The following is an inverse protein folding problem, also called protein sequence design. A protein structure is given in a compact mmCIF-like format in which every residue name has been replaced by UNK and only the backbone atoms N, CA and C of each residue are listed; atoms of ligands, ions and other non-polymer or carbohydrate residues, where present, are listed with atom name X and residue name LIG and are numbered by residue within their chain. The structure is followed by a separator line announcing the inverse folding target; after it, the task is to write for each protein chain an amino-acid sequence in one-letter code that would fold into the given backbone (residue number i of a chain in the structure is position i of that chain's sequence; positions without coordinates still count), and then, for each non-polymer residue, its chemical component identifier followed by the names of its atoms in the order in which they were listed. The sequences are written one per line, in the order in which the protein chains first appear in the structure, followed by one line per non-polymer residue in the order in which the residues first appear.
data_IF_415013283016
#
_entry.id   IF_415013283016
#
_cell.length_a   1.000
_cell.length_b   1.000
_cell.length_c   1.000
_cell.angle_alpha   90.00
_cell.angle_beta   90.00
_cell.angle_gamma   90.00
#
_symmetry.space_group_name_H-M   'P 1'
#
loop_
_entity.id
_entity.type
_entity.pdbx_description
1 polymer ?
#
# COMPACT_ATOMS: atom_id res chain seq x y z
N UNK A 1 7.36 18.00 23.57
CA UNK A 1 7.61 18.17 22.19
C UNK A 1 6.58 16.38 22.36
N UNK A 2 5.39 16.67 21.69
CA UNK A 2 4.93 15.32 21.25
C UNK A 2 5.84 14.58 19.98
N UNK A 3 6.39 13.21 20.27
CA UNK A 3 7.29 12.42 19.30
C UNK A 3 5.98 11.92 17.97
N UNK A 4 7.32 12.64 17.38
CA UNK A 4 6.21 11.78 15.92
C UNK A 4 6.19 10.75 16.08
N UNK A 5 4.69 10.56 15.72
CA UNK A 5 4.50 9.12 15.64
C UNK A 5 5.06 8.41 14.64
N UNK A 6 5.45 8.55 14.00
CA UNK A 6 5.85 8.15 12.36
C UNK A 6 7.45 7.91 12.65
N UNK A 7 8.57 8.53 13.61
CA UNK A 7 9.12 8.06 14.58
C UNK A 7 9.72 7.11 15.03
N UNK A 8 8.35 7.25 15.92
CA UNK A 8 8.32 5.78 16.99
C UNK A 8 7.71 4.28 16.14
N UNK A 9 7.03 4.75 15.15
CA UNK A 9 7.37 3.54 14.10
C UNK A 9 8.28 3.18 13.90
N UNK A 10 8.60 4.21 12.58
CA UNK A 10 10.03 3.60 12.13
C UNK A 10 11.14 2.72 12.93
N UNK A 11 11.34 3.40 14.06
CA UNK A 11 12.28 3.17 15.13
C UNK A 11 11.97 1.52 15.95
N UNK A 12 10.53 1.27 15.61
CA UNK A 12 9.97 -0.07 16.46
C UNK A 12 10.42 -0.81 15.49
N UNK A 13 9.95 -0.68 14.09
CA UNK A 13 10.24 -1.22 12.80
C UNK A 13 11.59 -2.10 12.53
N UNK A 14 12.55 -0.90 12.71
CA UNK A 14 14.14 -1.13 12.61
C UNK A 14 14.73 -2.47 13.81
N UNK A 15 13.85 -2.17 15.09
CA UNK A 15 14.22 -3.30 15.60
C UNK A 15 13.25 -4.82 16.00
N UNK A 16 12.51 -4.55 14.95
CA UNK A 16 10.89 -5.91 14.62
C UNK A 16 12.44 -6.89 13.56
N UNK A 17 12.66 -6.11 12.84
CA UNK A 17 13.16 -6.56 11.80
C UNK A 17 14.20 -7.48 11.98
N UNK A 18 15.22 -6.72 12.94
CA UNK A 18 16.63 -7.45 13.30
C UNK A 18 16.33 -8.75 14.25
N UNK A 19 14.49 -8.39 15.09
CA UNK A 19 14.45 -9.77 15.45
C UNK A 19 14.28 -10.97 14.74
N UNK A 20 13.38 -10.46 13.73
CA UNK A 20 13.09 -11.08 12.78
C UNK A 20 14.05 -12.00 11.80
N UNK A 21 15.49 -11.32 11.53
CA UNK A 21 16.18 -11.84 11.16
C UNK A 21 17.09 -12.84 11.60
N UNK A 22 16.78 -12.49 13.31
CA UNK A 22 17.53 -13.69 14.50
C UNK A 22 16.35 -15.25 14.16
N UNK A 23 15.19 -14.80 13.87
CA UNK A 23 14.28 -16.15 13.50
C UNK A 23 14.38 -17.03 12.66
N UNK A 24 14.64 -16.03 10.85
CA UNK A 24 14.76 -16.57 9.94
C UNK A 24 15.93 -15.89 9.68
N UNK A 25 17.12 -16.23 9.28
CA UNK A 25 18.39 -15.90 8.95
C UNK A 25 18.25 -15.34 7.22
N UNK A 26 18.82 -14.34 6.86
CA UNK A 26 18.82 -13.10 6.16
C UNK A 26 19.16 -14.35 4.37
N UNK A 27 20.07 -14.92 4.65
CA UNK A 27 21.06 -16.34 3.41
C UNK A 27 19.21 -16.90 4.13
N UNK A 28 18.42 -17.75 4.48
CA UNK A 28 17.85 -18.80 4.34
C UNK A 28 16.67 -17.79 3.61
N UNK A 29 15.97 -16.70 3.89
CA UNK A 29 14.52 -16.36 2.91
C UNK A 29 15.30 -15.94 1.67
N UNK A 30 16.46 -15.54 1.60
CA UNK A 30 16.78 -14.85 0.20
C UNK A 30 17.13 -16.12 -0.54
N UNK A 31 17.60 -17.14 -0.32
CA UNK A 31 17.71 -18.18 -1.32
C UNK A 31 16.29 -19.00 -1.21
N UNK A 32 15.54 -19.15 -0.34
CA UNK A 32 13.93 -19.71 -0.34
C UNK A 32 13.34 -18.40 -1.87
N UNK A 33 13.57 -17.22 -1.88
CA UNK A 33 12.96 -16.56 -2.61
C UNK A 33 13.46 -16.31 -3.92
N UNK A 34 14.89 -16.54 -4.28
CA UNK A 34 15.27 -17.08 -5.01
C UNK A 34 14.82 -18.64 -6.31
N UNK A 35 14.68 -19.54 -5.39
CA UNK A 35 14.60 -20.68 -5.84
C UNK A 35 12.65 -20.40 -6.10
N UNK A 36 11.79 -19.94 -5.62
CA UNK A 36 10.52 -19.12 -5.67
C UNK A 36 10.71 -19.00 -6.87
N UNK A 37 11.53 -17.73 -7.00
CA UNK A 37 11.23 -16.93 -8.36
C UNK A 37 11.45 -17.73 -9.89
N UNK A 38 12.58 -18.34 -9.37
CA UNK A 38 13.28 -19.39 -10.62
C UNK A 38 12.17 -20.63 -11.01
N UNK A 39 11.43 -20.78 -9.89
CA UNK A 39 10.13 -22.07 -10.24
C UNK A 39 8.93 -21.14 -10.49
N UNK A 40 8.88 -20.06 -10.52
CA UNK A 40 7.20 -19.38 -10.69
C UNK A 40 6.90 -19.05 -12.15
N UNK A 41 6.38 -19.63 -12.80
CA UNK A 41 5.86 -19.94 -13.86
C UNK A 41 4.44 -19.19 -14.32
N UNK A 42 3.97 -17.95 -12.83
CA UNK A 42 2.66 -17.08 -13.02
C UNK A 42 3.21 -15.88 -13.77
N UNK A 43 1.98 -15.58 -14.63
CA UNK A 43 1.80 -14.33 -15.04
C UNK A 43 2.27 -12.96 -14.01
N UNK A 44 2.85 -12.55 -13.77
CA UNK A 44 3.02 -10.94 -13.37
C UNK A 44 1.58 -9.96 -12.78
N UNK A 45 1.40 -9.79 -12.14
CA UNK A 45 -0.14 -8.72 -11.49
C UNK A 45 0.34 -7.72 -11.18
N UNK A 46 0.82 -6.61 -12.52
CA UNK A 46 0.68 -5.35 -12.74
C UNK A 46 -0.29 -4.96 -11.83
N UNK A 47 0.34 -3.99 -10.62
CA UNK A 47 -0.76 -3.30 -9.79
C UNK A 47 -0.83 -2.09 -10.54
N UNK A 48 0.32 -0.95 -11.55
CA UNK A 48 -0.01 -0.41 -12.09
C UNK A 48 -0.46 -0.47 -13.75
N UNK A 49 -0.47 -1.50 -14.38
CA UNK A 49 -1.22 -1.33 -15.38
C UNK A 49 -2.92 -1.88 -14.52
N UNK A 50 -3.16 -2.51 -13.53
CA UNK A 50 -4.59 -2.55 -13.13
C UNK A 50 -5.03 -1.25 -13.00
N UNK A 51 -4.38 -0.43 -11.94
CA UNK A 51 -5.11 0.92 -12.13
C UNK A 51 -5.41 1.64 -13.30
N UNK A 52 -4.39 1.80 -14.10
CA UNK A 52 -4.46 2.48 -15.09
C UNK A 52 -5.88 2.28 -16.33
N UNK A 53 -5.67 1.22 -16.40
CA UNK A 53 -7.20 0.45 -17.29
C UNK A 53 -8.07 0.01 -16.23
N UNK A 54 -7.96 0.84 -15.02
CA UNK A 54 -9.66 0.56 -14.34
C UNK A 54 -10.39 1.56 -14.42
N UNK A 55 -11.34 1.68 -14.60
CA UNK A 55 -12.74 2.67 -14.88
C UNK A 55 -12.59 3.06 -13.47
N UNK A 56 -12.64 2.33 -12.17
CA UNK A 56 -12.51 3.24 -10.76
C UNK A 56 -11.37 2.99 -10.09
N UNK A 57 -10.76 2.50 -10.84
CA UNK A 57 -9.08 2.89 -9.86
C UNK A 57 -9.10 2.49 -8.06
N UNK A 58 -10.04 1.47 -7.96
CA UNK A 58 -9.88 1.50 -6.39
C UNK A 58 -9.25 0.63 -5.78
N UNK A 59 -8.40 1.51 -4.73
CA UNK A 59 -7.17 0.38 -4.02
C UNK A 59 -8.02 0.04 -2.38
N UNK A 60 -8.98 -1.11 -2.30
CA UNK A 60 -9.24 -1.22 -1.50
C UNK A 60 -8.53 -2.29 -0.32
N UNK A 61 -8.26 -1.53 1.05
CA UNK A 61 -7.54 -1.53 2.33
C UNK A 61 -8.27 -2.61 3.14
N UNK A 62 -7.69 -3.64 3.12
CA UNK A 62 -7.68 -4.65 4.47
C UNK A 62 -7.05 -3.68 5.77
N UNK A 63 -7.75 -3.07 6.76
CA UNK A 63 -7.22 -2.21 7.58
C UNK A 63 -7.92 -2.67 8.90
N UNK A 64 -7.29 -3.80 10.02
CA UNK A 64 -8.01 -3.80 11.13
C UNK A 64 -8.47 -2.50 12.28
N UNK A 65 -6.62 -2.01 12.42
CA UNK A 65 -6.63 -0.79 13.36
C UNK A 65 -5.82 0.53 12.82
N UNK A 66 -5.96 1.81 13.30
CA UNK A 66 -5.20 2.76 13.58
C UNK A 66 -4.60 2.76 14.25
N UNK A 67 -3.55 3.96 14.44
CA UNK A 67 -2.95 4.51 15.51
C UNK A 67 -4.05 6.18 16.02
N UNK A 68 -4.74 6.57 14.91
CA UNK A 68 -5.27 7.67 15.04
C UNK A 68 -6.90 6.95 15.62
N UNK A 69 -7.47 6.17 15.25
CA UNK A 69 -8.95 5.65 15.13
C UNK A 69 -9.04 4.37 16.17
N UNK A 70 -8.08 3.63 16.30
CA UNK A 70 -7.60 2.32 17.16
C UNK A 70 -8.46 1.04 16.20
N UNK A 71 -9.21 0.44 17.09
CA UNK A 71 -9.51 -0.54 16.20
C UNK A 71 -10.91 -0.18 14.98
N UNK A 72 -10.59 -0.43 13.79
CA UNK A 72 -11.79 0.05 13.18
C UNK A 72 -12.76 -1.44 12.93
N UNK A 73 -12.23 -2.50 12.55
CA UNK A 73 -12.81 -3.86 12.58
C UNK A 73 -12.01 -5.13 13.10
N UNK A 74 -11.85 -5.21 14.90
CA UNK A 74 -10.70 -6.09 15.36
C UNK A 74 -11.08 -7.08 14.82
N UNK A 75 -12.44 -7.98 14.63
CA UNK A 75 -12.86 -9.25 13.92
C UNK A 75 -12.50 -9.26 12.30
N UNK A 76 -11.96 -8.84 11.57
CA UNK A 76 -12.03 -8.56 10.51
C UNK A 76 -10.72 -9.82 10.03
N UNK A 77 -11.55 -10.90 8.89
CA UNK A 77 -11.16 -12.12 8.51
C UNK A 77 -9.88 -11.59 6.94
N UNK A 78 -8.93 -11.92 7.25
CA UNK A 78 -8.14 -12.23 6.25
C UNK A 78 -8.38 -13.12 4.88
N UNK A 79 -8.98 -14.24 4.83
CA UNK A 79 -9.69 -14.62 4.06
C UNK A 79 -10.89 -14.51 3.42
N UNK A 80 -11.42 -13.61 4.07
CA UNK A 80 -13.00 -13.19 3.50
C UNK A 80 -12.72 -11.59 3.23
N UNK A 81 -12.13 -11.00 3.44
CA UNK A 81 -12.59 -9.47 3.34
C UNK A 81 -11.62 -9.03 2.32
N UNK A 82 -10.65 -9.81 2.39
CA UNK A 82 -9.54 -9.37 1.21
C UNK A 82 -10.37 -10.47 -0.50
N UNK A 83 -10.95 -11.28 -0.34
CA UNK A 83 -11.61 -11.94 -1.51
C UNK A 83 -13.04 -11.48 -1.51
N UNK A 84 -13.57 -10.64 -0.48
CA UNK A 84 -14.56 -10.24 -1.34
C UNK A 84 -14.50 -9.00 -2.03
N UNK A 85 -13.67 -7.89 -1.47
CA UNK A 85 -13.30 -6.88 -2.71
C UNK A 85 -12.12 -7.25 -4.02
N UNK A 86 -11.54 -8.52 -4.37
CA UNK A 86 -11.47 -8.41 -5.25
C UNK A 86 -12.47 -9.35 -6.19
N UNK A 87 -14.18 -9.74 -5.36
CA UNK A 87 -14.56 -10.38 -5.86
C UNK A 87 -16.02 -8.80 -6.68
N UNK A 88 -15.33 -8.20 -5.99
CA UNK A 88 -16.37 -6.69 -5.93
C UNK A 88 -15.69 -5.89 -6.97
N UNK A 89 -14.69 -5.92 -7.51
CA UNK A 89 -14.43 -5.22 -8.57
C UNK A 89 -12.69 -4.23 -7.92
N UNK A 90 -12.27 -4.71 -6.74
CA UNK A 90 -11.31 -3.66 -6.74
C UNK A 90 -9.82 -3.90 -7.58
N UNK A 91 -9.31 -2.35 -8.05
CA UNK A 91 -8.69 -2.84 -9.22
C UNK A 91 -7.18 -3.57 -8.17
N UNK A 92 -7.06 -3.02 -7.28
CA UNK A 92 -5.58 -3.36 -6.31
C UNK A 92 -6.46 -3.72 -4.92
N UNK A 93 -5.47 -4.24 -3.68
CA UNK A 93 -5.87 -4.91 -2.44
C UNK A 93 -5.17 -3.99 -1.91
N UNK A 94 -4.83 -3.26 -0.86
CA UNK A 94 -3.76 -3.36 -0.26
C UNK A 94 -3.91 -3.64 1.18
N UNK A 95 -2.86 -4.83 1.82
CA UNK A 95 -3.35 -5.40 3.22
C UNK A 95 -1.96 -4.68 3.93
N UNK A 96 -2.54 -3.92 5.29
CA UNK A 96 -1.65 -3.86 6.70
C UNK A 96 -0.73 -4.90 6.69
N UNK A 97 0.25 -4.45 7.05
CA UNK A 97 1.08 -6.00 8.08
C UNK A 97 1.77 -5.77 8.71
N UNK A 98 1.77 -4.41 9.51
CA UNK A 98 2.40 -3.93 10.59
C UNK A 98 1.31 -4.47 11.66
N UNK A 99 2.39 -4.97 12.92
CA UNK A 99 1.23 -5.71 13.65
C UNK A 99 1.25 -5.01 15.01
N UNK A 100 1.81 -3.85 15.72
CA UNK A 100 1.57 -3.59 16.96
C UNK A 100 0.99 -2.06 16.70
N UNK A 101 1.09 -1.22 15.43
CA UNK A 101 0.15 0.00 15.33
C UNK A 101 -1.35 -0.23 14.72
N UNK A 102 -1.34 -0.87 13.49
CA UNK A 102 -2.21 -1.23 12.48
C UNK A 102 -2.86 -2.91 12.60
N UNK A 103 -2.45 -3.32 13.54
CA UNK A 103 -3.11 -4.79 13.72
C UNK A 103 -3.27 -5.97 12.58
N UNK A 104 -2.36 -5.47 11.66
CA UNK A 104 -1.72 -6.49 10.54
C UNK A 104 -0.81 -7.53 10.85
N UNK A 105 -0.52 -8.04 9.77
CA UNK A 105 0.10 -9.13 10.04
C UNK A 105 0.83 -9.97 8.52
N UNK A 106 1.96 -10.47 8.43
CA UNK A 106 2.04 -10.32 7.03
C UNK A 106 1.63 -11.89 6.91
N UNK A 107 1.03 -12.55 7.64
CA UNK A 107 0.30 -13.50 7.65
C UNK A 107 -0.89 -13.49 6.82
N UNK A 108 -1.32 -12.47 6.96
CA UNK A 108 -2.86 -12.05 5.96
C UNK A 108 -3.11 -11.68 4.93
N UNK A 109 -1.12 -11.51 4.79
CA UNK A 109 -1.21 -11.51 3.18
C UNK A 109 -0.93 -12.54 2.47
N UNK A 110 -0.75 -13.12 2.95
CA UNK A 110 0.04 -15.05 2.33
C UNK A 110 -1.30 -16.03 2.67
N UNK A 111 -2.27 -15.59 3.53
CA UNK A 111 -3.84 -15.79 3.74
C UNK A 111 -4.76 -15.77 2.62
N UNK A 112 -5.11 -14.03 2.59
CA UNK A 112 -5.39 -13.64 1.07
C UNK A 112 -5.19 -14.14 0.29
N UNK A 113 -3.61 -14.07 -0.20
CA UNK A 113 -3.10 -14.22 -1.87
C UNK A 113 -4.18 -15.60 -2.41
N UNK A 114 -4.23 -16.97 -1.77
CA UNK A 114 -4.97 -17.69 -2.76
C UNK A 114 -6.17 -17.33 -3.31
N UNK A 115 -7.08 -16.41 -2.68
CA UNK A 115 -8.43 -16.03 -2.97
C UNK A 115 -8.40 -14.43 -4.12
N UNK A 116 -7.44 -13.85 -3.94
CA UNK A 116 -7.07 -13.11 -4.18
C UNK A 116 -6.81 -12.73 -5.85
N UNK A 117 -7.61 -12.33 -6.64
CA UNK A 117 -7.27 -12.28 -8.28
C UNK A 117 -5.99 -11.12 -9.06
N UNK A 118 -6.68 -9.63 -8.46
CA UNK A 118 -6.01 -8.71 -8.26
C UNK A 118 -4.89 -8.58 -7.77
N UNK A 119 -3.52 -7.40 -8.22
CA UNK A 119 -2.61 -7.03 -7.41
C UNK A 119 -2.90 -7.02 -5.85
N UNK A 120 -2.03 -7.46 -5.11
CA UNK A 120 -2.00 -7.07 -3.66
C UNK A 120 -0.41 -5.82 -3.85
N UNK A 121 -0.94 -5.15 -2.81
CA UNK A 121 -0.05 -3.94 -2.51
C UNK A 121 0.29 -4.83 -0.29
N UNK A 122 1.64 -4.77 -0.71
CA UNK A 122 2.10 -4.80 0.92
C UNK A 122 2.21 -3.50 1.72
N UNK A 123 0.92 -2.87 2.67
CA UNK A 123 1.10 -1.89 2.89
C UNK A 123 2.14 -1.97 4.41
N UNK A 124 3.23 -1.95 4.36
CA UNK A 124 3.92 -1.52 5.91
C UNK A 124 5.28 -0.55 6.01
N UNK A 125 5.96 -0.27 7.00
CA UNK A 125 6.79 0.60 6.60
C UNK A 125 8.22 -0.08 6.56
N UNK A 126 8.97 -0.19 4.52
CA UNK A 126 9.66 -0.93 4.49
C UNK A 126 10.98 -0.17 4.94
N UNK A 127 11.76 -0.48 5.58
CA UNK A 127 13.04 0.27 6.15
C UNK A 127 14.58 -0.71 5.64
N UNK A 128 14.24 -2.12 5.39
CA UNK A 128 15.18 -3.10 4.87
C UNK A 128 14.81 -4.05 3.98
N UNK A 129 15.86 -4.47 3.30
CA UNK A 129 15.36 -5.01 1.97
C UNK A 129 14.83 -6.32 2.65
N UNK A 130 15.24 -6.77 3.33
CA UNK A 130 14.66 -8.61 4.43
C UNK A 130 13.14 -8.15 4.21
N UNK A 131 12.59 -7.17 4.32
CA UNK A 131 11.29 -6.79 3.87
C UNK A 131 10.73 -7.17 2.56
N UNK A 132 11.50 -6.91 1.82
CA UNK A 132 11.29 -6.99 0.05
C UNK A 132 11.16 -8.70 -0.20
N UNK A 133 12.13 -9.31 0.23
CA UNK A 133 12.34 -10.37 0.22
C UNK A 133 10.73 -11.36 0.68
N UNK A 134 10.78 -10.99 1.97
CA UNK A 134 9.20 -11.08 3.28
C UNK A 134 8.15 -10.96 2.01
N UNK A 135 7.68 -10.06 1.34
CA UNK A 135 6.92 -9.24 0.08
C UNK A 135 6.73 -10.55 -0.60
N UNK A 136 7.80 -10.58 -1.64
CA UNK A 136 8.16 -11.69 -2.28
C UNK A 136 7.60 -12.60 -1.95
N UNK A 137 7.92 -13.49 -0.86
CA UNK A 137 7.55 -14.97 0.14
C UNK A 137 6.02 -15.31 -0.19
N UNK A 138 5.90 -13.88 0.41
CA UNK A 138 4.04 -14.22 0.68
C UNK A 138 3.27 -13.78 -0.07
N UNK A 139 3.26 -13.59 -1.61
CA UNK A 139 2.60 -13.49 -2.55
C UNK A 139 2.11 -11.92 -2.85
N UNK A 140 3.31 -10.62 -2.29
CA UNK A 140 2.48 -9.49 -2.86
C UNK A 140 2.73 -8.92 -4.11
N UNK A 141 2.51 -8.14 -4.87
CA UNK A 141 2.74 -7.54 -6.35
C UNK A 141 3.33 -6.36 -6.14
N UNK A 142 3.17 -5.72 -4.87
CA UNK A 142 3.32 -4.28 -4.82
C UNK A 142 4.16 -4.13 -3.51
N UNK A 143 4.62 -2.91 -2.78
CA UNK A 143 5.23 -2.65 -1.71
C UNK A 143 5.38 -0.91 -1.62
N UNK A 144 5.28 -0.60 -0.11
CA UNK A 144 5.01 1.02 -0.52
C UNK A 144 6.77 1.44 0.62
N UNK A 145 7.00 2.17 -0.61
CA UNK A 145 8.15 3.08 0.10
C UNK A 145 7.53 4.36 0.63
N UNK A 146 7.94 4.74 1.34
CA UNK A 146 7.30 5.98 2.34
C UNK A 146 8.90 7.05 2.56
N UNK A 147 8.86 8.33 2.00
CA UNK A 147 9.49 9.31 1.63
C UNK A 147 10.09 10.06 2.76
N UNK A 148 8.79 10.15 3.64
CA UNK A 148 9.70 10.53 4.93
C UNK A 148 10.10 9.97 5.76
N UNK A 149 10.03 8.23 5.79
CA UNK A 149 10.92 7.32 6.63
C UNK A 149 12.13 6.61 6.30
N UNK A 150 12.58 7.35 4.91
CA UNK A 150 13.70 6.88 4.33
C UNK A 150 14.76 8.21 4.08
N UNK A 151 16.11 8.03 3.71
CA UNK A 151 16.87 8.91 3.37
C UNK A 151 16.33 8.50 1.56
N UNK A 152 17.38 9.78 0.64
CA UNK A 152 16.33 9.20 -0.79
C UNK A 152 17.79 8.10 -1.47
N UNK A 153 18.80 7.63 -0.83
CA UNK A 153 19.50 6.88 -0.85
C UNK A 153 19.36 5.57 -0.73
N UNK A 154 18.59 5.47 0.57
CA UNK A 154 17.29 4.48 1.25
C UNK A 154 16.75 4.06 0.24
N UNK A 155 15.34 4.85 -0.17
CA UNK A 155 14.56 4.99 -1.10
C UNK A 155 15.31 3.71 -2.19
N UNK A 156 15.92 5.05 -3.06
CA UNK A 156 17.08 4.77 -4.25
C UNK A 156 17.10 2.60 -4.68
N UNK A 157 17.51 2.68 -3.15
CA UNK A 157 18.13 1.30 -2.93
C UNK A 157 16.91 0.55 -2.95
N UNK A 158 16.27 0.54 -1.97
CA UNK A 158 14.73 -0.33 -1.81
C UNK A 158 13.88 -0.19 -3.20
N UNK A 159 13.85 0.54 -3.82
CA UNK A 159 13.42 0.83 -5.41
C UNK A 159 13.77 -0.31 -6.12
N UNK A 160 15.21 -0.38 -6.53
CA UNK A 160 15.35 -1.18 -7.67
C UNK A 160 15.58 -2.70 -6.70
N UNK A 161 15.85 -2.94 -5.37
CA UNK A 161 15.58 -4.17 -5.05
C UNK A 161 14.12 -4.70 -5.13
N UNK A 162 13.09 -4.00 -5.05
CA UNK A 162 12.12 -4.25 -4.85
C UNK A 162 11.70 -4.28 -6.60
N UNK A 163 12.24 -4.15 -7.64
CA UNK A 163 12.51 -4.23 -8.88
C UNK A 163 13.45 -5.79 -9.34
N UNK A 164 14.24 -5.95 -8.91
CA UNK A 164 14.86 -6.97 -8.83
C UNK A 164 14.24 -8.67 -8.60
N UNK A 165 13.28 -8.27 -7.28
CA UNK A 165 12.45 -9.26 -7.03
C UNK A 165 10.79 -9.41 -7.56
N UNK A 166 10.94 -8.78 -9.00
CA UNK A 166 9.64 -8.24 -9.50
C UNK A 166 8.19 -7.60 -8.54
N UNK A 167 8.79 -6.89 -7.61
CA UNK A 167 7.82 -6.25 -6.86
C UNK A 167 7.48 -4.92 -7.52
N UNK A 168 6.42 -4.43 -8.22
CA UNK A 168 6.29 -3.11 -8.08
C UNK A 168 6.49 -1.85 -6.76
N UNK A 169 6.55 -0.45 -7.49
CA UNK A 169 6.61 0.53 -6.04
C UNK A 169 5.62 1.50 -6.26
N UNK A 170 4.97 1.64 -4.96
CA UNK A 170 4.29 2.80 -4.87
C UNK A 170 5.11 3.74 -3.62
N UNK A 171 5.28 4.64 -4.09
CA UNK A 171 6.12 5.90 -3.21
C UNK A 171 4.81 6.88 -2.89
N UNK A 172 4.96 6.73 -1.27
CA UNK A 172 3.87 7.59 -0.88
C UNK A 172 5.07 9.09 -0.37
N UNK A 173 4.48 10.27 -0.60
CA UNK A 173 4.67 11.03 -0.57
C UNK A 173 3.87 12.06 0.28
N UNK A 174 3.75 13.01 1.21
CA UNK A 174 2.98 14.10 1.66
C UNK A 174 3.49 15.54 1.53
N UNK A 175 4.81 15.88 1.02
CA UNK A 175 5.12 16.89 0.73
C UNK A 175 5.67 17.66 -0.51
N UNK A 176 5.96 19.09 -1.34
CA UNK A 176 6.54 19.29 -1.89
C UNK A 176 7.99 18.72 -2.26
N UNK A 177 9.13 18.82 -0.97
CA UNK A 177 10.39 18.78 -0.73
C UNK A 177 10.45 16.87 -1.34
N UNK A 178 9.73 15.94 -0.75
CA UNK A 178 9.68 14.86 -0.89
C UNK A 178 9.52 14.32 -2.78
N UNK A 179 9.06 15.24 -2.83
CA UNK A 179 8.85 14.84 -4.70
C UNK A 179 10.22 14.83 -5.16
N UNK A 180 11.33 14.89 -4.65
CA UNK A 180 12.93 14.60 -4.82
C UNK A 180 13.15 13.29 -4.95
N UNK A 181 12.27 12.24 -4.36
CA UNK A 181 12.68 10.71 -4.10
C UNK A 181 11.87 10.38 -5.43
N UNK A 182 10.97 11.33 -6.22
CA UNK A 182 10.12 10.43 -7.31
C UNK A 182 11.49 10.26 -8.27
N UNK A 183 11.80 9.20 -9.09
CA UNK A 183 12.98 8.55 -9.66
C UNK A 183 12.33 7.02 -10.65
N UNK A 184 14.01 6.92 -10.61
CA UNK A 184 14.21 5.27 -11.40
C UNK A 184 13.41 4.27 -10.30
N UNK A 185 12.89 3.47 -10.80
CA UNK A 185 12.60 1.99 -10.04
C UNK A 185 10.87 2.61 -9.40
N UNK A 186 10.30 3.80 -9.54
CA UNK A 186 9.35 4.22 -9.13
C UNK A 186 8.02 4.23 -10.09
N UNK A 187 7.26 2.94 -9.44
CA UNK A 187 5.99 2.65 -11.00
C UNK A 187 4.63 3.39 -10.61
N UNK A 188 4.57 4.16 -9.18
CA UNK A 188 3.49 4.72 -8.76
C UNK A 188 3.81 5.41 -7.80
N UNK A 189 3.32 7.17 -7.58
CA UNK A 189 3.86 7.91 -6.61
C UNK A 189 2.48 7.99 -6.44
N UNK A 190 2.28 8.09 -4.79
CA UNK A 190 0.82 8.17 -3.52
C UNK A 190 0.88 9.30 -3.12
N UNK A 191 0.33 10.00 -3.41
CA UNK A 191 -0.06 11.15 -2.22
C UNK A 191 -1.08 11.19 -1.01
N UNK A 192 -0.14 11.29 -0.08
CA UNK A 192 -1.18 10.75 1.61
C UNK A 192 -1.79 12.61 1.92
N UNK A 193 -2.68 12.65 1.64
CA UNK A 193 -3.54 13.63 2.23
C UNK A 193 -3.60 13.46 3.86
N UNK A 194 -3.21 12.73 4.49
CA UNK A 194 -2.99 12.37 6.09
C UNK A 194 -1.28 13.15 6.27
N UNK A 195 -1.84 14.19 7.34
CA UNK A 195 -0.56 14.83 7.99
C UNK A 195 -0.33 13.75 9.12
N UNK A 196 0.70 13.42 9.23
CA UNK A 196 1.32 12.26 9.54
C UNK A 196 1.89 13.02 11.55
N UNK A 197 2.04 13.89 11.30
CA UNK A 197 1.94 15.04 12.79
C UNK A 197 1.02 14.89 13.11
N UNK A 198 -0.29 15.41 12.93
CA UNK A 198 -1.02 15.76 13.31
C UNK A 198 -3.09 14.89 12.96
N UNK A 199 -2.07 14.20 12.44
CA UNK A 199 -3.76 13.14 11.79
C UNK A 199 -4.34 14.04 10.97
N UNK A 200 -4.49 15.34 10.97
CA UNK A 200 -5.38 15.86 9.87
C UNK A 200 -5.28 15.79 8.60
N UNK A 201 -6.42 15.34 7.83
CA UNK A 201 -6.40 14.91 6.28
C UNK A 201 -7.15 15.98 5.52
N UNK A 202 -6.56 16.18 5.01
CA UNK A 202 -7.44 17.37 3.42
C UNK A 202 -6.75 17.13 2.22
N UNK A 203 -7.80 16.95 1.58
CA UNK A 203 -7.81 15.50 0.11
C UNK A 203 -6.82 17.50 -1.42
N UNK A 204 -7.47 18.54 -0.37
CA UNK A 204 -6.33 19.33 -1.12
C UNK A 204 -4.94 19.26 -1.87
N UNK A 205 -4.37 18.67 -0.59
CA UNK A 205 -3.11 17.81 -0.78
C UNK A 205 -2.85 17.06 -2.07
N UNK A 206 -3.57 15.99 -2.49
CA UNK A 206 -3.53 15.61 -3.68
C UNK A 206 -3.41 16.82 -4.76
N UNK A 207 -4.78 17.52 -4.72
CA UNK A 207 -4.22 18.60 -5.81
C UNK A 207 -3.48 19.51 -6.33
N UNK A 208 -2.76 19.78 -4.92
CA UNK A 208 -1.64 20.62 -4.92
C UNK A 208 -0.63 20.35 -5.28
N UNK A 209 -0.32 18.54 -5.00
CA UNK A 209 0.75 18.11 -5.32
C UNK A 209 1.17 17.68 -7.19
N UNK A 210 -0.59 16.62 -7.27
CA UNK A 210 -0.47 16.89 -8.70
C UNK A 210 -0.17 17.87 -9.86
N UNK A 211 -0.08 18.86 -9.69
CA UNK A 211 0.05 19.84 -10.47
C UNK A 211 1.67 19.99 -10.92
N UNK A 212 2.43 19.38 -9.69
CA UNK A 212 3.76 19.82 -9.56
C UNK A 212 4.80 18.21 -9.88
N UNK A 213 3.73 16.83 -10.31
CA UNK A 213 4.47 15.70 -10.60
C UNK A 213 4.64 15.37 -12.07
N UNK A 214 5.49 14.93 -12.44
CA UNK A 214 5.86 14.58 -14.09
C UNK A 214 4.30 13.73 -14.43
N UNK A 215 4.22 14.05 -15.22
CA UNK A 215 2.43 12.97 -16.36
C UNK A 215 2.66 11.61 -16.49
N UNK A 216 4.30 11.45 -16.35
CA UNK A 216 4.66 9.86 -16.71
C UNK A 216 4.13 9.02 -15.96
N UNK A 217 4.49 9.34 -14.49
CA UNK A 217 3.79 8.50 -13.14
C UNK A 217 2.45 8.01 -12.95
N UNK A 218 1.94 7.13 -12.69
CA UNK A 218 0.74 6.86 -11.84
C UNK A 218 0.13 7.38 -10.75
N UNK A 219 -0.58 8.03 -10.51
CA UNK A 219 -0.44 9.04 -9.50
C UNK A 219 -1.99 8.18 -8.67
N UNK A 220 -1.56 7.71 -7.10
CA UNK A 220 -2.50 7.71 -5.90
C UNK A 220 -3.09 8.66 -5.41
N UNK A 221 -4.26 8.58 -5.07
CA UNK A 221 -4.31 9.24 -4.06
C UNK A 221 -4.64 8.42 -2.29
N UNK A 222 -4.30 8.96 -1.37
CA UNK A 222 -4.11 7.91 -0.41
C UNK A 222 -4.84 8.80 0.87
N UNK A 223 -5.89 8.31 1.81
CA UNK A 223 -6.87 8.71 2.74
C UNK A 223 -7.31 10.00 2.74
N UNK A 224 -8.59 9.95 3.33
CA UNK A 224 -9.46 10.66 3.34
C UNK A 224 -10.67 10.94 2.45
N UNK A 225 -10.72 9.53 1.31
CA UNK A 225 -11.73 9.49 0.49
C UNK A 225 -12.86 8.55 1.08
N UNK A 226 -13.78 9.56 1.11
CA UNK A 226 -15.28 8.41 1.24
C UNK A 226 -16.58 8.51 0.49
N UNK A 227 -16.32 9.80 -0.37
CA UNK A 227 -17.61 10.23 -1.28
C UNK A 227 -16.70 9.59 -2.79
N UNK A 228 -17.86 8.96 -3.47
CA UNK A 228 -17.78 9.02 -4.64
C UNK A 228 -16.98 9.92 -5.40
N UNK A 229 -17.65 10.98 -5.77
CA UNK A 229 -18.07 12.39 -5.94
C UNK A 229 -16.02 12.75 -6.21
N UNK A 230 -15.46 12.67 -4.98
CA UNK A 230 -14.22 13.12 -4.65
C UNK A 230 -13.44 11.71 -5.83
N UNK A 231 -13.61 10.91 -5.88
CA UNK A 231 -12.67 10.37 -6.44
C UNK A 231 -12.93 10.62 -8.30
N UNK A 232 -14.15 10.89 -8.69
CA UNK A 232 -14.40 11.31 -10.13
C UNK A 232 -13.59 12.77 -10.55
N UNK A 233 -13.80 13.80 -9.66
CA UNK A 233 -12.78 15.08 -9.02
C UNK A 233 -10.99 15.06 -9.41
N UNK A 234 -10.37 13.60 -8.60
CA UNK A 234 -9.30 13.72 -8.62
C UNK A 234 -8.78 12.67 -9.97
N UNK A 235 -9.83 11.53 -10.63
CA UNK A 235 -9.55 11.66 -11.92
C UNK A 235 -9.36 12.11 -13.05
N UNK A 236 -10.33 13.80 -12.93
CA UNK A 236 -10.01 14.81 -13.73
C UNK A 236 -8.79 15.74 -13.41
N UNK A 237 -8.09 16.05 -12.02
CA UNK A 237 -6.68 15.88 -11.61
C UNK A 237 -5.65 15.02 -12.03
N UNK A 238 -6.09 14.09 -12.73
CA UNK A 238 -4.87 13.33 -13.37
C UNK A 238 -4.80 11.92 -12.59
N UNK A 239 -5.09 11.00 -11.10
CA UNK A 239 -5.11 10.38 -10.52
C UNK A 239 -5.59 9.10 -11.73
N UNK A 240 -5.19 7.86 -10.89
CA UNK A 240 -5.54 6.60 -11.62
C UNK A 240 -5.80 6.01 -10.74
N UNK A 241 -5.18 6.08 -9.50
CA UNK A 241 -5.44 5.25 -7.79
C UNK A 241 -6.23 5.57 -6.64
N UNK A 242 -6.87 5.43 -5.69
CA UNK A 242 -7.71 5.75 -4.80
C UNK A 242 -7.86 4.62 -3.85
N UNK A 243 -6.84 4.91 -2.69
CA UNK A 243 -6.58 4.26 -1.33
C UNK A 243 -7.91 4.51 -0.50
N UNK A 244 -8.56 3.48 -0.30
CA UNK A 244 -9.37 3.35 1.02
C UNK A 244 -9.51 2.00 1.63
N UNK A 245 -9.64 2.30 2.96
CA UNK A 245 -9.55 1.48 3.76
C UNK A 245 -11.44 1.67 4.82
N UNK A 246 -10.83 2.60 5.63
CA UNK A 246 -11.60 3.12 6.43
C UNK A 246 -13.25 2.83 6.00
N UNK A 247 -13.84 3.79 5.16
CA UNK A 247 -15.05 3.68 4.73
C UNK A 247 -15.63 2.30 4.43
N UNK A 248 -14.74 1.31 3.79
CA UNK A 248 -15.68 0.07 3.72
C UNK A 248 -15.10 -0.39 4.98
N UNK A 249 -13.97 -0.68 5.67
CA UNK A 249 -13.51 -1.31 6.41
C UNK A 249 -14.92 -1.59 7.82
N UNK A 250 -15.54 -0.28 8.21
CA UNK A 250 -16.28 0.12 9.27
C UNK A 250 -17.53 -0.40 9.26
N UNK A 251 -17.86 -0.86 7.75
CA UNK A 251 -19.56 -1.35 7.43
C UNK A 251 -19.34 -2.33 7.73
N UNK A 252 -20.58 -3.26 8.37
CA UNK A 252 -20.79 -4.57 8.11
C UNK A 252 -20.36 -5.46 7.17
N UNK A 253 -20.73 -5.06 6.03
CA UNK A 253 -20.06 -6.02 4.69
C UNK A 253 -18.86 -5.23 3.76
N UNK A 254 -18.00 -5.21 4.03
CA UNK A 254 -16.89 -4.51 3.43
C UNK A 254 -16.78 -4.54 1.94
N UNK A 255 -17.03 -6.05 1.07
CA UNK A 255 -17.00 -6.04 -0.20
C UNK A 255 -18.42 -5.62 -0.86
N UNK A 256 -19.80 -5.76 0.40
CA UNK A 256 -20.88 -4.76 -0.88
C UNK A 256 -20.49 -3.26 -0.89
N UNK A 257 -19.90 -2.55 0.57
CA UNK A 257 -19.84 -1.46 0.45
C UNK A 257 -18.82 -0.91 -0.39
N UNK A 258 -18.14 -1.74 -1.32
CA UNK A 258 -16.76 -1.46 -2.14
C UNK A 258 -17.71 -1.82 -3.39
N UNK A 259 -18.63 -2.68 -3.74
CA UNK A 259 -19.28 -2.66 -5.06
C UNK A 259 -20.32 -1.60 -5.47
N UNK A 260 -21.00 -0.90 -4.12
CA UNK A 260 -21.86 -0.12 -4.29
C UNK A 260 -21.26 1.73 -4.65
N UNK A 261 -19.90 1.40 -3.73
CA UNK A 261 -19.03 3.03 -3.80
C UNK A 261 -18.68 2.95 -5.79
N UNK A 262 -17.91 1.60 -6.10
CA UNK A 262 -17.77 1.27 -7.41
C UNK A 262 -18.98 1.81 -8.29
N UNK A 263 -20.20 1.57 -8.11
CA UNK A 263 -21.20 1.30 -9.27
C UNK A 263 -21.02 3.16 -9.48
N UNK A 264 -21.66 3.79 -7.96
CA UNK A 264 -21.31 5.22 -8.16
C UNK A 264 -20.04 6.11 -8.76
N UNK A 265 -19.09 5.69 -8.76
CA UNK A 265 -17.60 6.03 -9.21
C UNK A 265 -17.48 6.12 -10.89
N UNK A 266 -18.63 5.00 -11.40
CA UNK A 266 -18.18 4.74 -12.91
C UNK A 266 -20.03 5.66 -13.52
N UNK A 267 -20.83 6.00 -12.42
CA UNK A 267 -22.35 6.48 -13.64
C UNK A 267 -21.57 7.80 -14.18
#
# INVERSE_FOLDING_TARGET
MAKDILEEIVAHKRIEIEQQKTIIAPAILYSSVDTLMAEDTSKHRSMRESLANSASGIIAEFKRKSPSKGWIKEEGKPDVIPASYSQNGASAISILTDEKYFGGSLRFLRTARPTVTCPILRKDFIVDEYQLYQAKMVGADAVLLIAADLTKEECKTLAKKAHQLQLETLLEVHTEAELEYVGENIDMVGVNNRNLGTFHTDVANSYRLASLLPKDYLLVSESGISNPQTVRELREAGFRGFLIGETFMKTEDPGAALKEFIAQVTQ
#
